data_IF_782084701587
#
_entry.id   IF_782084701587
#
_cell.length_a   1.000
_cell.length_b   1.000
_cell.length_c   1.000
_cell.angle_alpha   90.00
_cell.angle_beta   90.00
_cell.angle_gamma   90.00
#
_symmetry.space_group_name_H-M   'P 1'
#
loop_
_entity.id
_entity.type
_entity.pdbx_description
1 polymer ?
#
# COMPACT_ATOMS: atom_id res chain seq x y z
N UNK A 1 -1.16 31.40 4.03
CA UNK A 1 -1.55 29.71 4.41
C UNK A 1 -2.57 29.90 5.36
N UNK A 2 -3.37 28.37 5.25
CA UNK A 2 -4.72 28.44 6.05
C UNK A 2 -3.99 27.04 6.89
N UNK A 3 -4.78 26.82 7.94
CA UNK A 3 -4.72 25.83 8.81
C UNK A 3 -4.98 24.30 7.73
N UNK A 4 -5.49 24.37 7.35
CA UNK A 4 -6.35 22.97 6.38
C UNK A 4 -4.86 22.84 4.96
N UNK A 5 -4.05 23.86 4.76
CA UNK A 5 -2.86 23.38 3.82
C UNK A 5 -1.55 22.84 5.06
N UNK A 6 -1.74 23.12 6.48
CA UNK A 6 -0.93 22.36 6.86
C UNK A 6 -1.54 20.87 7.21
N UNK A 7 -2.68 20.79 8.02
CA UNK A 7 -3.39 19.87 8.18
C UNK A 7 -3.24 18.67 6.88
N UNK A 8 -3.86 19.07 5.77
CA UNK A 8 -3.94 18.03 4.35
C UNK A 8 -2.52 17.88 4.13
N UNK A 9 -1.55 18.21 3.83
CA UNK A 9 -0.31 18.05 3.76
C UNK A 9 0.22 17.22 4.61
N UNK A 10 0.03 17.60 5.90
CA UNK A 10 0.58 16.19 6.98
C UNK A 10 0.18 15.73 6.80
N UNK A 11 -1.43 15.02 6.49
CA UNK A 11 -2.02 14.01 6.71
C UNK A 11 -1.28 13.05 5.15
N UNK A 12 -1.27 13.31 4.45
CA UNK A 12 0.09 13.32 3.21
C UNK A 12 0.97 12.35 3.51
N UNK A 13 1.46 13.58 4.16
CA UNK A 13 2.92 13.17 4.37
C UNK A 13 2.87 11.53 5.18
N UNK A 14 2.13 11.67 6.28
CA UNK A 14 2.07 10.78 7.41
C UNK A 14 1.17 9.24 6.28
N UNK A 15 0.70 9.47 6.03
CA UNK A 15 -0.05 8.45 5.10
C UNK A 15 1.19 8.01 4.09
N UNK A 16 1.77 8.76 3.43
CA UNK A 16 3.14 7.87 2.14
C UNK A 16 4.09 7.38 3.25
N UNK A 17 4.21 7.89 4.84
CA UNK A 17 4.93 7.22 5.60
C UNK A 17 4.91 6.16 6.28
N UNK A 18 3.53 6.16 6.54
CA UNK A 18 3.12 4.77 6.57
C UNK A 18 2.94 3.88 5.66
N UNK A 19 2.65 3.91 4.74
CA UNK A 19 2.40 3.25 3.51
C UNK A 19 3.58 2.83 3.52
N UNK A 20 4.27 3.27 3.17
CA UNK A 20 6.33 2.76 2.73
C UNK A 20 6.91 1.59 3.61
N UNK A 21 6.08 1.84 5.15
CA UNK A 21 6.62 0.67 6.07
C UNK A 21 5.92 -0.38 5.77
N UNK A 22 4.74 -0.69 5.37
CA UNK A 22 3.79 -1.46 4.84
C UNK A 22 4.04 -1.93 3.47
N UNK A 23 4.54 -1.26 2.81
CA UNK A 23 4.80 -1.65 1.34
C UNK A 23 6.19 -2.65 1.62
N UNK A 24 6.88 -2.32 2.43
CA UNK A 24 8.23 -3.16 2.87
C UNK A 24 7.69 -4.36 3.36
N UNK A 25 6.76 -4.28 4.42
CA UNK A 25 6.53 -5.34 4.99
C UNK A 25 5.77 -6.41 4.35
N UNK A 26 4.95 -6.08 3.30
CA UNK A 26 4.16 -6.74 2.59
C UNK A 26 4.87 -7.24 0.86
N UNK A 27 6.17 -6.66 1.15
CA UNK A 27 7.34 -7.63 0.02
C UNK A 27 8.00 -8.39 0.94
N UNK A 28 8.17 -8.28 2.62
CA UNK A 28 8.99 -9.05 3.14
C UNK A 28 8.15 -10.43 2.93
N UNK A 29 6.68 -10.62 2.91
CA UNK A 29 5.61 -11.55 3.20
C UNK A 29 5.61 -12.40 1.91
N UNK A 30 5.33 -11.28 0.80
CA UNK A 30 5.71 -12.12 -0.37
C UNK A 30 6.20 -12.81 -0.65
N UNK A 31 7.78 -12.46 -0.23
CA UNK A 31 8.93 -13.66 -0.07
C UNK A 31 8.92 -14.73 0.32
N UNK A 32 8.25 -14.86 1.48
CA UNK A 32 8.19 -15.73 2.82
C UNK A 32 6.99 -16.76 1.81
N UNK A 33 6.00 -15.97 1.76
CA UNK A 33 4.77 -17.17 1.16
C UNK A 33 5.52 -18.11 -0.13
N UNK A 34 5.97 -16.86 -0.76
CA UNK A 34 6.53 -17.68 -2.41
C UNK A 34 7.42 -18.75 -1.91
N UNK A 35 8.30 -18.66 -0.65
CA UNK A 35 9.29 -19.95 -0.37
C UNK A 35 9.08 -20.81 -0.07
N UNK A 36 7.51 -20.47 0.64
CA UNK A 36 6.66 -21.73 1.26
C UNK A 36 6.12 -22.55 0.55
N UNK A 37 5.44 -21.70 -0.13
CA UNK A 37 4.36 -22.51 -1.46
C UNK A 37 5.39 -22.98 -2.30
N UNK A 38 6.35 -23.01 -2.95
CA UNK A 38 7.16 -24.19 -3.58
C UNK A 38 7.92 -25.08 -2.62
N UNK A 39 8.20 -24.73 -1.41
CA UNK A 39 8.71 -26.18 -0.49
C UNK A 39 7.48 -26.93 -0.43
N UNK A 40 6.25 -26.49 -0.37
CA UNK A 40 5.43 -27.59 0.09
C UNK A 40 4.11 -27.40 -1.47
N UNK A 41 4.85 -27.42 -2.30
CA UNK A 41 4.18 -28.05 -3.25
C UNK A 41 3.41 -29.25 -4.01
N UNK A 42 4.00 -29.93 -3.17
CA UNK A 42 3.88 -31.55 -3.00
C UNK A 42 3.29 -32.13 -1.80
N UNK A 43 3.13 -31.16 -0.71
CA UNK A 43 2.71 -31.86 0.30
C UNK A 43 1.44 -31.88 0.21
N UNK A 44 0.93 -32.93 0.42
CA UNK A 44 -0.93 -33.19 0.14
C UNK A 44 -1.76 -33.01 1.41
N UNK A 45 -2.84 -31.98 1.39
CA UNK A 45 -3.47 -31.99 2.41
C UNK A 45 -5.16 -32.14 1.35
N UNK A 46 -5.61 -32.17 2.31
CA UNK A 46 -7.35 -32.04 1.58
C UNK A 46 -8.28 -30.45 1.41
N UNK A 47 -8.76 -30.54 0.97
CA UNK A 47 -10.03 -29.65 0.63
C UNK A 47 -10.85 -29.82 0.75
N UNK A 48 -11.78 -28.41 1.27
CA UNK A 48 -13.09 -28.25 2.26
C UNK A 48 -14.09 -28.08 1.28
N UNK A 49 -15.44 -27.89 1.80
CA UNK A 49 -16.28 -26.82 1.31
C UNK A 49 -17.28 -27.38 2.17
N UNK A 50 -17.97 -26.70 2.32
CA UNK A 50 -19.47 -26.67 3.57
C UNK A 50 -19.44 -27.49 4.77
N UNK A 51 -17.86 -27.30 5.09
CA UNK A 51 -17.08 -27.90 6.59
C UNK A 51 -16.50 -29.31 6.21
N UNK A 52 -17.15 -30.18 5.16
CA UNK A 52 -16.47 -31.30 5.41
C UNK A 52 -15.67 -31.58 4.04
N UNK A 53 -14.55 -32.95 4.01
CA UNK A 53 -13.76 -32.84 2.78
C UNK A 53 -14.47 -33.14 1.77
N UNK A 54 -13.62 -32.56 0.70
CA UNK A 54 -13.93 -32.29 -0.76
C UNK A 54 -12.55 -32.94 -1.30
N UNK A 55 -12.07 -32.61 -2.66
CA UNK A 55 -10.61 -33.57 -3.58
C UNK A 55 -9.92 -32.69 -2.65
N UNK A 56 -8.75 -33.85 -2.79
CA UNK A 56 -7.13 -33.32 -2.74
C UNK A 56 -6.09 -32.49 -3.14
N UNK A 57 -5.79 -31.41 -2.42
CA UNK A 57 -5.11 -30.40 -2.91
C UNK A 57 -3.69 -30.56 -2.55
N UNK A 58 -2.96 -29.58 -2.75
CA UNK A 58 -1.58 -29.16 -2.16
C UNK A 58 -1.51 -27.90 -0.91
N UNK A 59 -0.62 -28.00 -0.19
CA UNK A 59 -0.71 -26.68 0.89
C UNK A 59 0.27 -25.55 0.07
N UNK A 60 1.22 -25.71 -0.85
CA UNK A 60 1.62 -25.31 -1.47
C UNK A 60 0.89 -24.62 -2.59
N UNK A 61 -0.48 -24.89 -2.90
CA UNK A 61 -1.23 -24.77 -4.23
C UNK A 61 -2.19 -23.50 -3.38
N UNK A 62 -2.42 -23.87 -2.02
CA UNK A 62 -3.08 -23.04 -0.98
C UNK A 62 -2.52 -21.80 -0.85
N UNK A 63 -0.85 -21.75 -0.53
CA UNK A 63 -0.02 -20.40 -0.34
C UNK A 63 -0.02 -19.69 -1.98
N UNK A 64 0.13 -20.81 -2.74
CA UNK A 64 0.00 -19.80 -4.34
C UNK A 64 -1.30 -18.89 -3.94
N UNK A 65 -2.31 -19.23 -3.74
CA UNK A 65 -3.46 -18.28 -3.96
C UNK A 65 -3.50 -17.34 -3.08
N UNK A 66 -2.93 -17.40 -1.66
CA UNK A 66 -2.47 -15.99 -0.75
C UNK A 66 -1.07 -15.18 -1.57
N UNK A 67 -0.60 -15.90 -2.29
CA UNK A 67 0.56 -14.71 -3.16
C UNK A 67 0.24 -14.14 -3.96
N UNK A 68 -0.78 -14.32 -5.01
CA UNK A 68 -1.57 -13.97 -5.73
C UNK A 68 -2.70 -12.76 -5.27
N UNK A 69 -2.78 -13.34 -4.12
CA UNK A 69 -4.00 -11.95 -3.40
C UNK A 69 -3.24 -11.00 -3.07
N UNK A 70 -1.97 -11.20 -1.99
CA UNK A 70 -1.23 -10.18 -1.70
C UNK A 70 -0.95 -9.47 -2.82
N UNK A 71 0.05 -9.91 -3.74
CA UNK A 71 0.85 -9.38 -4.66
C UNK A 71 -0.24 -8.00 -5.33
N UNK A 72 -1.48 -8.49 -6.17
CA UNK A 72 -2.62 -7.52 -6.11
C UNK A 72 -2.61 -6.34 -5.18
N UNK A 73 -2.91 -6.85 -4.05
CA UNK A 73 -2.81 -5.60 -2.64
C UNK A 73 -1.37 -4.66 -2.50
N UNK A 74 -0.20 -5.14 -3.10
CA UNK A 74 0.92 -4.32 -2.86
C UNK A 74 0.48 -3.51 -4.11
N UNK A 75 0.65 -3.92 -5.33
CA UNK A 75 0.00 -3.26 -6.91
C UNK A 75 -0.94 -2.13 -6.20
N UNK A 76 -2.27 -2.29 -5.58
CA UNK A 76 -3.17 -1.31 -5.34
C UNK A 76 -2.62 -0.54 -3.88
N UNK A 77 -2.07 -0.96 -2.91
CA UNK A 77 -1.47 -0.02 -2.05
C UNK A 77 -0.65 1.07 -2.56
N UNK A 78 0.42 0.65 -3.63
CA UNK A 78 1.13 1.07 -4.09
C UNK A 78 0.72 2.51 -5.30
N UNK A 79 0.28 2.00 -5.56
CA UNK A 79 -0.40 3.32 -6.65
C UNK A 79 -1.57 4.11 -5.54
N UNK A 80 -2.52 3.71 -4.43
CA UNK A 80 -2.97 4.49 -3.28
C UNK A 80 -1.97 5.49 -2.22
N UNK A 81 -0.39 4.59 -2.53
CA UNK A 81 0.54 5.73 -2.19
C UNK A 81 1.09 7.04 -2.95
N UNK A 82 1.30 6.88 -4.08
CA UNK A 82 1.05 7.66 -5.38
C UNK A 82 0.03 8.48 -5.42
N UNK A 83 -0.95 8.53 -4.91
CA UNK A 83 -2.39 8.91 -5.12
C UNK A 83 -2.47 9.81 -4.48
N UNK A 84 -1.80 9.51 -2.92
CA UNK A 84 -2.59 10.38 -1.92
C UNK A 84 -0.65 11.29 -1.38
N UNK A 85 0.71 11.06 -2.19
CA UNK A 85 1.02 12.12 -2.01
C UNK A 85 1.57 13.29 -2.96
N UNK A 86 0.56 14.38 -2.50
CA UNK A 86 0.23 15.31 -2.67
C UNK A 86 0.13 16.76 -1.83
N UNK A 87 0.71 17.45 -2.14
CA UNK A 87 0.31 18.74 -1.41
C UNK A 87 -0.05 19.80 -1.65
N UNK A 88 -0.33 20.89 -0.50
CA UNK A 88 -1.70 21.82 -0.95
C UNK A 88 -1.55 22.88 0.11
N UNK A 89 -0.50 23.82 -0.39
CA UNK A 89 -0.04 24.79 0.43
C UNK A 89 -0.67 26.25 -0.82
N UNK A 90 -2.02 26.41 -0.68
CA UNK A 90 -2.53 27.55 -1.72
C UNK A 90 -3.72 28.57 -0.75
N UNK A 91 -4.01 28.27 0.47
CA UNK A 91 -4.29 29.23 1.59
C UNK A 91 -5.87 28.86 1.96
N UNK A 92 -6.44 29.73 2.01
CA UNK A 92 -8.06 29.14 2.97
C UNK A 92 -9.24 28.93 1.37
N UNK A 93 -8.75 29.04 0.26
CA UNK A 93 -9.92 29.61 -0.62
C UNK A 93 -9.10 28.60 -2.10
N UNK A 94 -8.23 28.08 -1.95
CA UNK A 94 -7.24 27.66 -2.74
C UNK A 94 -6.64 28.49 -4.38
N UNK A 95 -6.72 29.63 -3.98
CA UNK A 95 -6.78 30.84 -5.07
C UNK A 95 -5.03 31.34 -5.26
N UNK A 96 -4.34 30.93 -4.05
CA UNK A 96 -2.82 31.80 -4.05
C UNK A 96 -3.03 33.19 -3.81
N UNK A 97 -3.74 33.69 -3.16
CA UNK A 97 -4.34 35.13 -2.83
C UNK A 97 -3.31 35.98 -2.25
N UNK A 98 -2.88 34.80 -1.08
CA UNK A 98 -2.13 36.01 -0.39
C UNK A 98 -0.46 35.31 0.37
N UNK A 99 -0.19 34.21 -1.32
CA UNK A 99 0.83 33.11 -1.12
C UNK A 99 1.69 32.88 -2.65
N UNK A 100 3.12 33.01 -2.66
CA UNK A 100 3.69 32.24 -3.85
C UNK A 100 3.20 31.35 -3.94
N UNK A 101 2.60 30.54 -5.00
CA UNK A 101 3.12 29.01 -5.65
C UNK A 101 4.18 28.44 -5.53
N UNK A 102 4.90 29.52 -5.74
CA UNK A 102 6.51 28.63 -5.51
C UNK A 102 6.55 27.90 -4.16
N UNK A 103 5.72 28.38 -2.60
CA UNK A 103 6.16 28.07 -1.69
C UNK A 103 5.62 26.74 -2.00
N UNK A 104 4.01 26.13 -2.50
CA UNK A 104 4.09 25.28 -2.49
C UNK A 104 4.66 24.25 -3.09
N UNK A 105 5.06 24.70 -4.40
CA UNK A 105 6.42 23.51 -4.99
C UNK A 105 8.03 23.36 -4.15
N UNK A 106 7.94 24.12 -3.30
CA UNK A 106 9.10 24.27 -2.09
C UNK A 106 8.91 23.16 -1.25
N UNK A 107 7.58 23.51 -1.00
CA UNK A 107 7.14 22.35 0.61
C UNK A 107 7.08 20.78 -0.29
N UNK A 108 6.09 20.76 -1.42
CA UNK A 108 6.18 19.23 -1.64
C UNK A 108 7.46 18.79 -2.08
N UNK A 109 8.52 19.47 -2.64
CA UNK A 109 9.63 18.69 -2.81
C UNK A 109 10.72 18.50 -1.46
N UNK A 110 10.51 18.99 -0.50
CA UNK A 110 11.04 18.90 0.73
C UNK A 110 10.40 18.05 1.52
N UNK A 111 9.10 17.38 1.30
CA UNK A 111 8.55 16.74 1.89
C UNK A 111 8.45 15.69 1.42
N UNK A 112 8.78 15.36 -0.54
CA UNK A 112 8.71 13.88 -0.80
C UNK A 112 7.09 13.47 -1.34
N UNK A 113 6.53 15.05 -1.31
CA UNK A 113 5.50 14.95 -2.24
C UNK A 113 5.05 15.28 -3.54
#
# INVERSE_FOLDING_TARGET
MTSSDVLDTTLSVQMVQATDILLEGLKKLLSSIKKRAFEHKNSICIGRSHGIHAEPTTFGLKLASFYAEFDRSYERLSRARDEISVCAISGAVGTFANIDPSVETYVASKMGL
#
